data_IF_476702527531
#
_entry.id   IF_476702527531
#
_cell.length_a   1.000
_cell.length_b   1.000
_cell.length_c   1.000
_cell.angle_alpha   90.00
_cell.angle_beta   90.00
_cell.angle_gamma   90.00
#
_symmetry.space_group_name_H-M   'P 1'
#
loop_
_entity.id
_entity.type
_entity.pdbx_description
1 polymer ?
#
# COMPACT_ATOMS: atom_id res chain seq x y z
N UNK A 1 24.11 -0.76 -29.09
CA UNK A 1 22.45 -0.69 -28.11
C UNK A 1 22.40 -1.91 -28.06
N UNK A 2 21.58 -2.62 -27.23
CA UNK A 2 21.13 -3.80 -26.65
C UNK A 2 19.79 -3.30 -28.01
N UNK A 3 19.00 -4.55 -28.92
CA UNK A 3 18.22 -4.50 -29.32
C UNK A 3 16.84 -4.65 -27.91
N UNK A 4 15.68 -3.60 -27.95
CA UNK A 4 14.92 -4.27 -27.39
C UNK A 4 14.39 -5.32 -27.37
N UNK A 5 13.93 -5.77 -26.81
CA UNK A 5 13.13 -7.31 -26.43
C UNK A 5 11.85 -7.25 -27.27
N UNK A 6 11.25 -8.09 -28.27
CA UNK A 6 10.03 -8.17 -28.86
C UNK A 6 9.34 -8.95 -28.26
N UNK A 7 8.23 -8.78 -28.19
CA UNK A 7 6.54 -9.12 -26.94
C UNK A 7 5.41 -9.32 -28.06
N UNK A 8 5.68 -9.26 -29.45
CA UNK A 8 4.97 -9.55 -30.53
C UNK A 8 4.38 -10.83 -30.24
N UNK A 9 2.84 -10.78 -29.76
CA UNK A 9 2.57 -11.45 -29.83
C UNK A 9 2.19 -12.33 -28.42
N UNK A 10 2.60 -11.97 -27.89
CA UNK A 10 2.73 -12.75 -26.50
C UNK A 10 1.78 -12.06 -25.51
N UNK A 11 1.80 -12.64 -24.75
CA UNK A 11 0.97 -12.00 -23.02
C UNK A 11 1.98 -11.98 -22.27
N UNK A 12 1.94 -10.83 -21.46
CA UNK A 12 2.55 -10.63 -20.21
C UNK A 12 1.60 -10.89 -19.06
N UNK A 13 1.66 -11.93 -18.67
CA UNK A 13 0.98 -12.23 -16.65
C UNK A 13 1.24 -10.90 -15.76
N UNK A 14 0.70 -10.28 -15.59
CA UNK A 14 1.00 -8.97 -14.24
C UNK A 14 0.34 -10.09 -12.78
N UNK A 15 0.81 -10.83 -12.00
CA UNK A 15 0.20 -11.32 -11.29
C UNK A 15 0.12 -10.19 -9.76
N UNK A 16 -0.74 -10.24 -8.99
CA UNK A 16 -1.40 -9.28 -8.26
C UNK A 16 -1.63 -10.55 -6.47
N UNK A 17 -0.86 -10.00 -5.63
CA UNK A 17 -1.21 -11.22 -4.77
C UNK A 17 -2.70 -11.13 -3.68
N UNK A 18 -3.30 -9.83 -4.28
CA UNK A 18 -4.50 -9.63 -3.36
C UNK A 18 -5.84 -10.03 -4.56
N UNK A 19 -6.89 -9.74 -3.56
CA UNK A 19 -7.89 -9.58 -4.73
C UNK A 19 -8.38 -8.98 -5.73
N UNK A 20 -9.13 -8.85 -6.51
CA UNK A 20 -9.52 -7.86 -7.91
C UNK A 20 -10.12 -6.52 -7.26
N UNK A 21 -11.06 -6.64 -5.82
CA UNK A 21 -11.71 -5.39 -5.43
C UNK A 21 -10.52 -4.23 -4.71
N UNK A 22 -9.59 -4.60 -4.07
CA UNK A 22 -8.70 -3.84 -3.83
C UNK A 22 -7.88 -2.86 -4.26
N UNK A 23 -6.97 -2.00 -3.71
CA UNK A 23 -5.86 -0.91 -4.51
C UNK A 23 -5.27 -1.12 -5.32
N UNK A 24 -4.58 -2.50 -4.82
CA UNK A 24 -3.73 -2.91 -5.89
C UNK A 24 -3.72 -3.63 -7.00
N UNK A 25 -5.35 -3.91 -7.06
CA UNK A 25 -5.90 -4.51 -8.43
C UNK A 25 -6.08 -3.03 -9.25
N UNK A 26 -6.84 -2.25 -8.34
CA UNK A 26 -7.47 -0.90 -9.13
C UNK A 26 -5.92 -0.28 -9.94
N UNK A 27 -4.76 -0.68 -9.06
CA UNK A 27 -3.36 0.16 -9.63
C UNK A 27 -2.66 -0.73 -10.71
N UNK A 28 -2.60 -1.72 -10.49
CA UNK A 28 -2.68 -2.56 -12.40
C UNK A 28 -3.62 -2.40 -13.15
N UNK A 29 -4.48 -2.36 -12.95
CA UNK A 29 -5.33 -2.39 -14.00
C UNK A 29 -5.62 -0.87 -14.81
N UNK A 30 -5.24 0.16 -14.04
CA UNK A 30 -4.88 1.24 -14.60
C UNK A 30 -3.71 1.07 -15.40
N UNK A 31 -2.10 0.48 -14.96
CA UNK A 31 -1.52 0.70 -15.66
C UNK A 31 -0.76 -0.69 -16.82
N UNK A 32 -2.01 -1.51 -16.79
CA UNK A 32 -1.74 -2.28 -17.48
C UNK A 32 -1.82 -2.30 -19.08
N UNK A 33 -3.18 -1.69 -19.44
CA UNK A 33 -2.95 -1.57 -21.10
C UNK A 33 -2.34 -0.70 -21.37
N UNK A 34 -1.81 0.86 -20.52
CA UNK A 34 -0.92 1.42 -20.62
C UNK A 34 0.77 0.79 -20.88
N UNK A 35 0.85 -0.12 -20.11
CA UNK A 35 1.95 -1.17 -20.40
C UNK A 35 2.04 -1.52 -21.70
N UNK A 36 0.68 -1.73 -22.11
CA UNK A 36 0.46 -3.25 -23.50
C UNK A 36 0.82 -2.02 -24.97
N UNK A 37 0.32 -0.81 -24.57
CA UNK A 37 0.97 0.16 -25.78
C UNK A 37 2.46 0.77 -25.74
N UNK A 38 2.72 0.45 -24.62
CA UNK A 38 4.21 1.26 -24.93
C UNK A 38 5.21 0.13 -25.13
N UNK A 39 5.16 -0.98 -24.29
CA UNK A 39 6.00 -2.25 -24.75
C UNK A 39 6.32 -2.58 -26.58
N UNK A 40 7.21 -2.92 -27.32
CA UNK A 40 7.08 -3.25 -27.83
C UNK A 40 6.02 -4.32 -28.30
N UNK A 41 5.88 -4.69 -29.70
CA UNK A 41 4.93 -5.25 -30.34
C UNK A 41 3.65 -5.80 -29.69
N UNK A 42 3.23 -4.36 -28.77
CA UNK A 42 2.27 -4.76 -28.22
C UNK A 42 0.85 -5.37 -27.34
N UNK A 43 2.14 -6.48 -26.70
CA UNK A 43 1.60 -7.35 -25.98
C UNK A 43 0.59 -7.56 -25.40
N UNK A 44 -0.01 -8.49 -25.10
CA UNK A 44 -1.61 -8.07 -24.11
C UNK A 44 -1.13 -8.12 -22.42
N UNK A 45 -0.95 -7.44 -22.05
CA UNK A 45 -1.01 -7.36 -20.53
C UNK A 45 -2.26 -7.76 -19.49
N UNK A 46 -1.87 -8.87 -18.59
CA UNK A 46 -2.98 -9.69 -17.81
C UNK A 46 -3.07 -9.11 -17.31
N UNK A 47 -3.84 -9.35 -15.81
CA UNK A 47 -3.34 -8.41 -14.61
C UNK A 47 -4.37 -10.37 -13.86
N UNK A 48 -3.43 -11.09 -13.54
CA UNK A 48 -3.51 -12.17 -12.42
C UNK A 48 -3.84 -12.06 -11.59
N UNK A 49 -5.05 -12.61 -10.35
CA UNK A 49 -4.86 -12.43 -9.18
C UNK A 49 -4.59 -13.50 -8.02
N UNK A 50 -3.98 -13.64 -7.19
CA UNK A 50 -3.22 -14.78 -6.36
C UNK A 50 -3.42 -14.48 -5.17
N UNK A 51 -4.77 -14.29 -4.46
CA UNK A 51 -4.91 -14.01 -2.92
C UNK A 51 -4.36 -15.18 -2.01
N UNK A 52 -4.19 -15.27 -0.86
CA UNK A 52 -3.87 -15.95 0.10
C UNK A 52 -2.54 -15.66 0.68
N UNK A 53 -2.70 -16.26 2.52
CA UNK A 53 -1.90 -16.04 3.42
C UNK A 53 -1.24 -13.83 3.42
N UNK A 54 -2.50 -13.24 3.32
CA UNK A 54 -1.97 -11.96 3.55
C UNK A 54 -0.79 -11.52 2.33
N UNK A 55 -1.04 -11.89 1.18
CA UNK A 55 -0.10 -11.57 -0.23
C UNK A 55 1.41 -12.92 0.23
N UNK A 56 1.65 -13.34 1.24
CA UNK A 56 3.09 -14.02 0.88
C UNK A 56 2.91 -15.44 -0.04
N UNK A 57 1.40 -16.29 -0.39
CA UNK A 57 1.65 -16.74 -1.39
C UNK A 57 1.85 -16.31 -2.22
N UNK A 58 1.76 -15.29 -2.81
CA UNK A 58 1.64 -15.02 -4.57
C UNK A 58 3.01 -14.58 -4.41
N UNK A 59 3.56 -13.99 -3.53
CA UNK A 59 5.47 -13.41 -3.42
C UNK A 59 6.32 -14.42 -3.32
N UNK A 60 5.58 -15.74 -2.37
CA UNK A 60 6.41 -16.98 -2.57
C UNK A 60 6.14 -17.60 -3.61
N UNK A 61 5.24 -17.52 -4.45
CA UNK A 61 5.31 -18.30 -5.91
C UNK A 61 5.96 -17.57 -7.12
N UNK A 62 5.79 -16.43 -6.43
CA UNK A 62 7.06 -15.43 -7.58
C UNK A 62 8.23 -15.45 -7.58
N UNK A 63 9.17 -15.51 -6.40
CA UNK A 63 10.17 -16.14 -6.23
C UNK A 63 10.52 -17.36 -6.66
N UNK A 64 9.82 -18.22 -7.04
CA UNK A 64 10.00 -19.20 -7.61
C UNK A 64 10.12 -19.17 -9.20
N UNK A 65 9.72 -18.01 -9.58
CA UNK A 65 9.65 -17.68 -11.43
C UNK A 65 11.46 -17.45 -12.13
N UNK A 66 11.67 -18.53 -12.70
CA UNK A 66 12.74 -18.13 -13.52
C UNK A 66 12.51 -17.95 -14.93
N UNK A 67 11.26 -17.64 -15.48
CA UNK A 67 11.05 -17.44 -16.45
C UNK A 67 11.62 -15.89 -16.72
N UNK A 68 12.23 -15.20 -17.57
CA UNK A 68 13.35 -14.29 -17.78
C UNK A 68 13.36 -13.37 -18.92
N UNK A 69 11.83 -14.60 -19.95
CA UNK A 69 11.77 -13.87 -21.50
C UNK A 69 10.68 -12.54 -21.06
N UNK A 70 10.09 -11.99 -20.01
CA UNK A 70 9.42 -10.67 -19.89
C UNK A 70 7.71 -11.07 -20.03
N UNK A 71 7.66 -12.21 -19.84
CA UNK A 71 6.28 -12.99 -20.12
C UNK A 71 5.39 -13.02 -18.47
N UNK A 72 6.24 -12.86 -17.48
CA UNK A 72 5.37 -12.84 -16.16
C UNK A 72 6.11 -11.76 -15.48
N UNK A 73 5.21 -10.72 -14.57
CA UNK A 73 5.50 -9.74 -13.94
C UNK A 73 4.63 -9.99 -12.32
N UNK A 74 5.07 -9.25 -11.69
CA UNK A 74 4.62 -9.31 -10.38
C UNK A 74 4.17 -7.94 -9.69
N UNK A 75 3.28 -7.41 -8.71
CA UNK A 75 2.91 -6.40 -8.42
C UNK A 75 2.65 -6.62 -6.90
N UNK A 76 3.43 -5.64 -5.89
CA UNK A 76 3.90 -5.72 -5.12
C UNK A 76 3.23 -4.68 -3.54
N UNK A 77 3.30 -4.63 -2.54
CA UNK A 77 2.41 -3.92 -2.14
C UNK A 77 3.01 -3.86 -0.30
N UNK A 78 2.72 -2.86 0.46
CA UNK A 78 3.46 -2.23 2.02
C UNK A 78 2.72 -3.91 2.30
N UNK A 79 1.43 -4.83 2.35
CA UNK A 79 1.23 -5.86 2.71
C UNK A 79 2.05 -6.90 2.72
N UNK A 80 2.64 -7.04 1.01
CA UNK A 80 3.85 -7.80 1.08
C UNK A 80 5.13 -7.55 1.55
N UNK A 81 5.28 -6.17 1.98
CA UNK A 81 6.49 -5.62 2.46
C UNK A 81 6.42 -6.11 3.75
N UNK A 82 5.84 -5.61 4.40
CA UNK A 82 5.58 -5.78 6.04
C UNK A 82 6.28 -7.19 6.70
N UNK A 83 5.42 -8.25 6.00
CA UNK A 83 5.80 -9.45 6.32
C UNK A 83 7.60 -9.92 6.43
N UNK A 84 8.31 -9.18 5.44
CA UNK A 84 9.47 -9.30 4.94
C UNK A 84 10.30 -8.72 5.58
N UNK A 85 9.78 -7.16 6.16
CA UNK A 85 10.49 -6.77 7.27
C UNK A 85 10.52 -6.99 8.35
N UNK A 86 9.62 -8.11 8.60
CA UNK A 86 9.51 -7.89 10.36
C UNK A 86 10.10 -9.60 10.60
N UNK A 87 10.41 -10.18 9.30
CA UNK A 87 10.61 -11.67 9.16
C UNK A 87 9.81 -12.69 9.95
N UNK A 88 8.63 -12.53 9.48
CA UNK A 88 7.36 -13.19 9.06
C UNK A 88 7.63 -15.09 8.74
N UNK A 89 7.78 -16.31 9.20
CA UNK A 89 8.50 -17.03 8.88
C UNK A 89 7.50 -17.82 7.50
N UNK A 90 6.26 -17.36 7.33
CA UNK A 90 5.52 -17.63 5.90
C UNK A 90 6.67 -16.82 4.49
N UNK A 91 7.42 -15.92 5.00
CA UNK A 91 8.14 -15.05 4.03
C UNK A 91 9.17 -16.35 3.27
N UNK A 92 9.13 -16.81 2.21
CA UNK A 92 10.27 -17.17 1.29
C UNK A 92 10.27 -16.51 0.22
N UNK A 93 10.67 -15.01 0.48
CA UNK A 93 10.95 -14.67 -1.41
C UNK A 93 11.93 -13.24 -0.55
N UNK A 94 12.95 -13.15 -1.16
CA UNK A 94 13.82 -11.73 -1.34
C UNK A 94 13.44 -10.61 -2.74
N UNK A 95 13.50 -9.78 -1.93
CA UNK A 95 13.35 -8.56 -2.78
C UNK A 95 13.94 -8.53 -3.26
N UNK A 96 15.51 -8.05 -3.03
CA UNK A 96 16.69 -7.75 -3.67
C UNK A 96 17.23 -8.48 -4.87
N UNK A 97 16.20 -10.02 -5.25
CA UNK A 97 16.47 -10.59 -6.16
C UNK A 97 15.61 -10.19 -7.21
N UNK A 98 14.80 -9.71 -6.77
CA UNK A 98 13.62 -9.28 -8.00
C UNK A 98 14.17 -7.61 -8.77
N UNK A 99 13.73 -7.99 -10.19
CA UNK A 99 13.84 -6.90 -11.10
C UNK A 99 12.88 -5.50 -10.98
N UNK A 100 13.27 -4.36 -10.09
CA UNK A 100 12.07 -3.34 -9.74
C UNK A 100 12.02 -2.70 -11.19
N UNK A 101 10.94 -2.40 -11.68
CA UNK A 101 10.83 -2.07 -12.74
C UNK A 101 9.93 -1.05 -12.83
N UNK A 102 8.99 -0.31 -11.62
CA UNK A 102 8.09 0.78 -11.31
C UNK A 102 7.99 0.45 -9.89
N UNK A 103 8.06 1.67 -9.07
CA UNK A 103 7.75 1.92 -7.74
C UNK A 103 6.83 3.20 -7.78
N UNK A 104 5.65 3.02 -7.28
CA UNK A 104 4.85 4.57 -6.75
C UNK A 104 3.83 4.42 -5.24
N UNK A 105 4.13 5.65 -5.02
CA UNK A 105 3.53 5.87 -3.89
C UNK A 105 2.08 5.17 -3.77
N UNK A 106 1.58 5.94 -2.52
CA UNK A 106 0.21 6.15 -2.34
C UNK A 106 -0.30 6.16 -0.72
N UNK A 107 -1.52 7.13 -0.50
CA UNK A 107 -1.56 7.76 0.74
C UNK A 107 -2.99 6.76 1.22
N UNK A 108 -2.94 7.00 2.39
CA UNK A 108 -4.41 6.59 2.77
C UNK A 108 -5.38 7.34 3.69
N UNK A 109 -6.72 6.81 3.30
CA UNK A 109 -7.50 8.23 4.04
C UNK A 109 -8.54 7.19 5.28
N UNK A 110 -8.48 7.42 6.26
CA UNK A 110 -9.20 6.94 7.47
C UNK A 110 -10.58 7.40 7.86
N UNK A 111 -11.92 7.01 8.00
CA UNK A 111 -13.18 7.51 8.43
C UNK A 111 -13.90 6.68 8.86
N UNK A 112 -14.71 7.06 9.99
CA UNK A 112 -15.79 6.86 10.86
C UNK A 112 -16.98 6.19 9.98
N UNK A 113 -17.81 5.86 10.60
CA UNK A 113 -19.45 5.63 10.61
C UNK A 113 -19.74 7.13 10.75
N UNK A 114 -21.23 7.31 10.17
CA UNK A 114 -21.83 8.70 10.31
C UNK A 114 -22.23 9.04 11.57
N UNK A 115 -22.05 8.18 12.76
CA UNK A 115 -22.78 8.33 14.00
C UNK A 115 -21.82 9.01 14.52
N UNK A 116 -20.82 8.16 14.67
CA UNK A 116 -19.39 8.09 15.30
C UNK A 116 -18.58 8.97 14.77
N UNK A 117 -18.50 9.59 13.68
CA UNK A 117 -17.83 10.92 13.14
C UNK A 117 -18.70 12.19 13.34
N UNK A 118 -19.54 12.61 13.54
CA UNK A 118 -20.42 13.51 14.41
C UNK A 118 -19.26 14.52 15.81
N UNK A 119 -18.98 13.36 16.41
CA UNK A 119 -18.16 13.71 17.38
C UNK A 119 -16.50 13.74 17.36
N UNK A 120 -16.55 13.56 15.51
CA UNK A 120 -14.80 13.59 15.61
C UNK A 120 -14.52 15.58 15.45
N UNK A 121 -14.23 16.25 15.84
CA UNK A 121 -13.37 17.16 15.37
C UNK A 121 -12.22 17.97 15.36
N UNK A 122 -11.65 16.92 14.77
CA UNK A 122 -9.89 16.88 14.78
C UNK A 122 -9.32 15.94 15.44
N UNK A 123 -9.23 16.12 16.49
CA UNK A 123 -8.64 15.28 17.69
C UNK A 123 -9.98 13.83 18.43
N UNK A 124 -9.00 12.88 18.75
CA UNK A 124 -9.97 11.82 19.12
C UNK A 124 -10.38 11.92 20.23
N UNK A 125 -10.15 13.12 21.20
CA UNK A 125 -11.10 13.18 22.34
C UNK A 125 -12.41 12.46 23.04
N UNK A 126 -12.96 13.21 21.60
CA UNK A 126 -14.44 12.61 21.79
C UNK A 126 -14.54 10.92 21.42
N UNK A 127 -14.29 10.23 20.82
CA UNK A 127 -14.08 9.00 20.54
C UNK A 127 -13.33 7.90 21.63
N UNK A 128 -12.86 8.31 22.63
CA UNK A 128 -12.30 7.57 23.41
C UNK A 128 -13.24 7.08 24.49
N UNK A 129 -13.35 5.73 25.03
CA UNK A 129 -14.54 4.94 25.49
C UNK A 129 -15.25 4.44 24.66
N UNK A 130 -15.51 4.87 23.59
CA UNK A 130 -16.47 4.11 22.40
C UNK A 130 -15.00 2.87 21.50
N UNK A 131 -16.57 1.94 21.49
CA UNK A 131 -15.77 0.56 21.06
C UNK A 131 -15.97 0.76 19.39
N UNK A 132 -15.07 0.53 18.67
CA UNK A 132 -15.13 0.52 17.00
C UNK A 132 -14.64 -0.84 16.74
N UNK A 133 -15.40 -1.16 15.43
CA UNK A 133 -14.89 -2.55 14.91
C UNK A 133 -14.32 -2.44 13.84
N UNK A 134 -13.24 -2.97 13.42
CA UNK A 134 -12.13 -2.79 11.95
C UNK A 134 -11.98 -3.96 11.60
N UNK A 135 -12.74 -4.15 10.21
CA UNK A 135 -11.61 -5.76 9.47
C UNK A 135 -10.46 -5.36 9.11
N UNK A 136 -9.40 -6.34 9.47
CA UNK A 136 -8.35 -6.03 9.52
C UNK A 136 -7.91 -7.43 8.47
N UNK A 137 -6.88 -7.08 7.31
CA UNK A 137 -6.21 -8.85 6.97
C UNK A 137 -5.31 -9.08 7.68
N UNK A 138 -4.59 -8.75 8.62
CA UNK A 138 -4.17 -9.54 9.65
C UNK A 138 -2.97 -8.13 10.22
N UNK A 139 -2.37 -8.67 11.55
CA UNK A 139 -1.65 -7.74 12.40
C UNK A 139 0.00 -7.66 11.81
N UNK A 140 0.18 -8.64 10.83
CA UNK A 140 2.04 -8.25 9.84
C UNK A 140 1.42 -7.56 8.58
N UNK A 141 -0.08 -6.88 8.76
CA UNK A 141 0.34 -6.33 6.71
C UNK A 141 0.35 -4.89 7.62
N UNK A 142 -0.27 -3.70 5.98
CA UNK A 142 -0.46 -2.67 5.85
C UNK A 142 -1.64 -2.14 6.96
N UNK A 143 -2.52 -2.68 7.60
CA UNK A 143 -3.40 -2.68 8.30
C UNK A 143 -2.43 -2.38 10.11
N UNK A 144 -1.05 -2.81 10.04
CA UNK A 144 -0.25 -2.29 11.52
C UNK A 144 -0.30 -0.87 11.70
N UNK A 145 -0.18 -0.02 10.42
CA UNK A 145 -0.01 1.26 10.05
C UNK A 145 -1.53 1.89 11.08
N UNK A 146 -2.47 2.04 10.42
CA UNK A 146 -4.01 1.85 11.05
C UNK A 146 -4.04 1.62 12.73
N UNK A 147 -3.74 -0.15 12.66
CA UNK A 147 -3.85 0.24 14.14
C UNK A 147 -3.14 0.60 15.43
N UNK A 148 -1.53 0.63 14.98
CA UNK A 148 -0.74 1.01 15.84
C UNK A 148 -1.32 3.10 16.12
N UNK A 149 -1.80 3.84 14.95
CA UNK A 149 -1.97 4.85 14.89
C UNK A 149 -3.31 5.19 15.65
N UNK A 150 -4.41 4.10 15.86
CA UNK A 150 -5.78 4.29 16.78
C UNK A 150 -4.93 4.02 18.16
N UNK A 151 -4.37 2.72 18.05
CA UNK A 151 -4.11 2.51 19.78
C UNK A 151 -3.43 4.03 20.19
N UNK A 152 -2.32 4.60 19.67
CA UNK A 152 -1.77 6.07 19.89
C UNK A 152 -2.79 7.02 20.18
N UNK A 153 -4.05 7.12 19.70
CA UNK A 153 -4.96 7.82 19.46
C UNK A 153 -6.31 7.82 21.19
N UNK A 154 -5.89 6.09 21.62
CA UNK A 154 -6.42 5.74 22.57
C UNK A 154 -7.47 5.38 22.26
N UNK A 155 -7.57 5.25 21.05
CA UNK A 155 -9.32 4.48 20.75
C UNK A 155 -9.52 3.26 21.00
N UNK A 156 -10.59 2.29 21.69
CA UNK A 156 -10.76 1.06 21.40
C UNK A 156 -11.26 0.56 20.39
N UNK A 157 -10.62 0.17 19.67
CA UNK A 157 -10.73 -0.50 17.98
C UNK A 157 -10.22 -2.15 17.74
N UNK A 158 -11.98 -2.95 17.93
CA UNK A 158 -11.66 -4.50 17.73
C UNK A 158 -11.17 -4.72 16.06
N UNK A 159 -10.56 -5.43 16.53
CA UNK A 159 -9.95 -6.07 14.68
C UNK A 159 -10.72 -7.46 14.68
N UNK A 160 -11.12 -7.33 13.45
CA UNK A 160 -11.71 -8.44 12.65
C UNK A 160 -10.83 -8.89 12.35
N UNK A 161 -9.68 -9.98 12.30
CA UNK A 161 -8.64 -10.33 11.54
C UNK A 161 -8.96 -11.68 10.50
N UNK A 162 -8.11 -11.33 9.68
CA UNK A 162 -8.51 -12.53 8.31
C UNK A 162 -9.14 -12.02 6.65
N UNK A 163 -9.76 -10.88 6.88
CA UNK A 163 -10.67 -9.74 5.76
C UNK A 163 -9.64 -10.20 4.77
N UNK A 164 -10.32 -10.39 3.66
CA UNK A 164 -9.36 -10.71 2.33
C UNK A 164 -9.40 -9.51 1.42
N UNK A 165 -8.61 -9.05 2.09
CA UNK A 165 -7.55 -7.22 1.42
C UNK A 165 -8.91 -6.20 1.90
N UNK A 166 -8.62 -4.66 1.61
CA UNK A 166 -8.94 -4.19 1.90
C UNK A 166 -10.83 -3.97 1.71
N UNK A 167 -10.58 -4.06 0.14
CA UNK A 167 -11.84 -4.41 -0.33
C UNK A 167 -13.24 -4.67 0.64
N UNK A 168 -12.78 -5.89 1.31
CA UNK A 168 -13.32 -6.71 1.93
C UNK A 168 -13.55 -5.93 3.65
N UNK A 169 -12.51 -5.13 4.01
CA UNK A 169 -12.88 -3.99 4.88
C UNK A 169 -13.37 -3.47 4.57
N UNK A 170 -13.77 -2.88 3.87
CA UNK A 170 -14.78 -1.55 2.90
C UNK A 170 -16.27 -1.82 2.93
N UNK A 171 -16.40 -3.46 2.56
CA UNK A 171 -17.38 -4.34 2.24
C UNK A 171 -18.58 -4.22 4.03
N UNK A 172 -17.56 -4.89 5.22
CA UNK A 172 -17.71 -4.65 6.40
C UNK A 172 -18.45 -3.58 7.48
N UNK A 173 -17.54 -2.22 6.46
CA UNK A 173 -18.14 -0.78 6.65
C UNK A 173 -19.50 -0.53 6.44
N UNK A 174 -19.79 -0.79 4.53
CA UNK A 174 -20.99 -0.40 4.02
C UNK A 174 -21.64 -1.85 4.52
N UNK A 175 -21.82 -2.67 4.98
CA UNK A 175 -23.04 -3.12 5.74
C UNK A 175 -22.86 -2.97 6.92
N UNK A 176 -22.53 -1.98 7.58
CA UNK A 176 -22.21 -1.95 9.36
C UNK A 176 -21.46 -2.36 10.34
N UNK A 177 -20.73 -3.95 10.01
CA UNK A 177 -20.18 -4.58 10.41
C UNK A 177 -19.03 -4.39 11.21
N UNK A 178 -17.99 -3.26 10.43
CA UNK A 178 -17.26 -2.22 10.76
C UNK A 178 -17.87 -0.43 10.88
N UNK A 179 -17.24 0.00 11.78
CA UNK A 179 -17.52 1.14 12.18
C UNK A 179 -16.47 2.28 11.67
N UNK A 180 -15.37 1.33 11.70
CA UNK A 180 -14.16 2.36 11.27
C UNK A 180 -13.25 1.93 10.05
N UNK A 181 -12.92 2.31 8.99
CA UNK A 181 -12.00 1.72 8.05
C UNK A 181 -10.94 2.76 7.74
N UNK A 182 -10.28 2.16 6.70
CA UNK A 182 -9.27 2.85 5.99
C UNK A 182 -9.25 2.78 4.51
N UNK A 183 -8.68 3.07 3.51
CA UNK A 183 -8.58 2.70 2.27
C UNK A 183 -7.52 3.63 1.36
N UNK A 184 -6.57 2.46 1.16
CA UNK A 184 -5.97 3.70 0.46
C UNK A 184 -6.09 4.30 -0.94
N UNK A 185 -5.54 5.43 -1.09
CA UNK A 185 -6.07 6.13 -2.39
C UNK A 185 -6.83 6.19 -3.68
N UNK A 186 -5.94 5.15 -4.37
CA UNK A 186 -7.18 4.48 -5.29
C UNK A 186 -8.61 3.80 -5.37
N UNK A 187 -8.41 3.16 -4.40
CA UNK A 187 -9.73 2.63 -3.88
C UNK A 187 -10.74 3.44 -2.57
N UNK A 188 -10.14 4.88 -2.28
CA UNK A 188 -11.13 5.44 -1.59
C UNK A 188 -11.76 6.52 -2.71
N UNK A 189 -10.85 6.82 -3.55
CA UNK A 189 -11.23 7.93 -4.84
C UNK A 189 -12.63 7.03 -5.21
N UNK A 190 -11.98 5.96 -5.52
CA UNK A 190 -13.39 5.14 -6.12
C UNK A 190 -14.83 4.80 -5.15
N UNK A 191 -14.27 4.29 -4.59
CA UNK A 191 -15.36 3.42 -3.56
C UNK A 191 -15.62 3.78 -2.14
N UNK A 192 -15.38 5.07 -1.29
CA UNK A 192 -15.24 5.37 -0.39
C UNK A 192 -15.84 6.93 -0.14
N UNK A 193 -15.00 7.32 -0.70
CA UNK A 193 -15.49 9.29 -1.25
C UNK A 193 -16.92 9.06 -1.20
N UNK A 194 -17.58 8.41 -2.38
CA UNK A 194 -19.25 8.27 -2.54
C UNK A 194 -20.14 8.38 -0.77
N UNK A 195 -19.37 7.58 -0.22
CA UNK A 195 -19.86 7.32 1.07
C UNK A 195 -20.07 8.43 1.85
N UNK A 196 -18.72 9.51 1.34
CA UNK A 196 -18.68 10.77 2.12
C UNK A 196 -19.55 11.65 1.87
N UNK A 197 -19.35 11.88 0.49
CA UNK A 197 -20.61 12.59 -0.31
C UNK A 197 -22.08 12.20 0.10
N UNK A 198 -22.49 11.09 0.24
CA UNK A 198 -23.91 10.58 0.52
C UNK A 198 -23.84 10.48 2.77
N UNK A 199 -23.27 11.25 2.91
CA UNK A 199 -23.13 11.31 4.79
C UNK A 199 -22.84 9.91 5.40
N UNK A 200 -22.95 9.08 4.59
CA UNK A 200 -22.89 7.59 5.43
C UNK A 200 -21.22 7.56 6.32
N UNK A 201 -20.24 8.04 5.79
CA UNK A 201 -19.43 8.25 6.51
C UNK A 201 -18.65 9.62 6.46
N UNK A 202 -17.93 9.84 7.98
CA UNK A 202 -17.12 11.04 8.25
C UNK A 202 -15.40 11.07 8.06
N UNK A 203 -14.93 11.64 7.40
CA UNK A 203 -13.23 11.65 6.97
C UNK A 203 -12.98 12.13 8.54
N UNK A 204 -11.73 11.02 8.85
CA UNK A 204 -11.41 11.06 10.49
C UNK A 204 -9.63 11.67 9.95
N UNK A 205 -9.19 11.14 9.15
CA UNK A 205 -7.29 11.16 8.88
C UNK A 205 -6.88 11.04 7.52
N UNK A 206 -5.89 11.50 7.05
CA UNK A 206 -4.89 10.81 6.21
C UNK A 206 -3.97 10.19 7.04
N UNK A 207 -3.22 9.44 6.55
CA UNK A 207 -1.82 8.72 7.19
C UNK A 207 -0.89 10.44 6.47
N UNK A 208 -1.26 11.04 6.00
CA UNK A 208 -0.22 12.29 5.25
C UNK A 208 0.90 11.64 4.32
N UNK A 209 1.80 12.62 3.70
CA UNK A 209 2.55 12.08 2.67
C UNK A 209 4.07 12.21 3.71
N UNK A 210 5.50 11.71 2.91
CA UNK A 210 6.61 12.59 2.93
C UNK A 210 7.61 13.25 2.74
N UNK A 211 7.84 14.56 2.71
CA UNK A 211 8.78 15.77 1.95
C UNK A 211 9.94 15.19 2.03
N UNK A 212 10.82 15.88 1.14
CA UNK A 212 12.28 15.32 1.13
C UNK A 212 13.13 15.28 2.19
N UNK A 213 12.74 15.92 3.79
CA UNK A 213 13.52 15.58 4.76
C UNK A 213 12.87 14.48 5.43
N UNK A 214 11.62 13.62 4.85
CA UNK A 214 11.28 13.28 5.41
C UNK A 214 10.17 13.38 6.53
N UNK A 215 9.66 14.65 6.66
CA UNK A 215 9.15 14.88 7.54
C UNK A 215 7.76 14.60 7.03
N UNK A 216 6.54 14.60 7.66
CA UNK A 216 5.06 14.31 7.56
C UNK A 216 4.22 15.67 7.03
N UNK A 217 3.77 15.27 5.91
CA UNK A 217 3.15 16.66 5.31
C UNK A 217 1.58 16.15 5.13
N UNK A 218 0.42 17.17 4.30
CA UNK A 218 -0.53 16.81 4.15
C UNK A 218 -0.59 16.18 2.73
N UNK A 219 -1.23 14.93 2.21
CA UNK A 219 -1.58 14.09 1.39
C UNK A 219 -1.72 15.00 0.30
N UNK A 220 -1.05 14.73 -1.44
CA UNK A 220 -1.14 16.21 -2.04
C UNK A 220 -2.37 15.94 -2.99
N UNK A 221 -3.16 14.77 -2.67
CA UNK A 221 -4.33 14.41 -3.16
C UNK A 221 -5.19 14.59 -2.11
N UNK A 222 -5.63 14.60 -0.66
CA UNK A 222 -6.28 15.11 0.26
C UNK A 222 -6.09 15.97 1.06
N UNK A 223 -5.31 17.72 0.80
CA UNK A 223 -4.64 18.39 0.95
C UNK A 223 -5.81 19.23 2.12
N UNK A 224 -7.00 18.95 2.65
CA UNK A 224 -7.89 19.46 3.21
C UNK A 224 -8.17 18.09 4.50
N UNK A 225 -7.58 17.34 4.15
CA UNK A 225 -7.65 16.28 5.49
C UNK A 225 -6.75 16.28 6.20
N UNK A 226 -6.68 16.75 7.80
CA UNK A 226 -5.79 16.72 8.43
C UNK A 226 -4.70 15.09 8.38
N UNK A 227 -3.54 15.30 8.82
CA UNK A 227 -2.63 14.11 8.81
C UNK A 227 -3.19 13.02 10.49
N UNK A 228 -2.80 12.00 10.32
CA UNK A 228 -2.53 11.51 11.61
C UNK A 228 -1.83 12.30 12.89
N UNK A 229 -0.53 12.69 11.84
CA UNK A 229 0.51 13.84 12.99
C UNK A 229 -0.61 14.87 13.52
N UNK A 230 -1.44 15.24 12.73
CA UNK A 230 -1.82 16.36 13.29
C UNK A 230 -3.38 16.45 13.94
N UNK A 231 -4.04 15.23 14.03
CA UNK A 231 -4.80 14.49 14.77
C UNK A 231 -4.48 14.02 16.38
N UNK A 232 -3.20 13.53 16.30
CA UNK A 232 -2.64 13.07 17.22
C UNK A 232 -1.76 14.14 18.16
N UNK A 233 -1.45 15.24 17.60
CA UNK A 233 -0.75 16.91 18.28
C UNK A 233 -2.17 17.17 18.87
N UNK A 234 -3.38 16.81 18.61
CA UNK A 234 -4.56 17.14 18.98
C UNK A 234 -5.40 16.35 19.95
N UNK A 235 -5.03 15.08 20.39
CA UNK A 235 -5.48 14.40 20.84
C UNK A 235 -4.46 14.52 22.29
N UNK A 236 -5.11 14.43 23.20
CA UNK A 236 -5.14 14.02 25.04
C UNK A 236 -3.99 12.96 25.16
N UNK A 237 -3.17 12.84 25.61
CA UNK A 237 -1.61 11.95 25.44
C UNK A 237 -1.50 11.09 24.09
N UNK A 238 -1.68 11.23 22.70
CA UNK A 238 -1.27 11.09 22.15
C UNK A 238 0.60 12.14 21.59
N UNK A 239 1.49 11.31 21.66
CA UNK A 239 2.73 11.68 21.68
C UNK A 239 3.37 11.54 19.88
N UNK A 240 3.72 12.64 19.63
CA UNK A 240 4.54 12.42 17.93
C UNK A 240 6.00 12.51 18.36
N UNK A 241 6.59 12.06 19.26
CA UNK A 241 7.70 11.81 19.70
C UNK A 241 7.94 10.20 20.38
N UNK A 242 9.08 9.81 20.36
CA UNK A 242 9.77 8.54 21.50
C UNK A 242 9.23 7.36 20.88
N UNK A 243 9.64 6.38 21.29
CA UNK A 243 9.99 4.55 20.04
C UNK A 243 8.75 3.90 19.69
N UNK A 244 7.44 4.35 20.08
CA UNK A 244 5.74 4.30 19.67
C UNK A 244 6.39 4.87 18.33
N UNK A 245 6.03 6.40 18.40
CA UNK A 245 5.89 7.36 17.34
C UNK A 245 6.66 7.20 16.37
N UNK A 246 8.45 6.48 16.60
CA UNK A 246 9.70 6.18 15.64
C UNK A 246 9.12 4.47 15.01
N UNK A 247 8.34 4.42 15.57
CA UNK A 247 7.91 2.70 15.23
C UNK A 247 6.63 3.18 13.99
N UNK A 248 6.20 3.97 14.31
CA UNK A 248 4.55 3.82 13.37
C UNK A 248 5.46 4.97 12.11
N UNK A 249 6.15 5.88 12.35
CA UNK A 249 6.94 6.65 11.22
C UNK A 249 7.71 5.66 10.37
N UNK A 250 8.27 4.97 11.17
CA UNK A 250 9.23 3.77 10.13
C UNK A 250 8.43 2.89 9.16
N UNK A 251 7.01 2.61 9.56
CA UNK A 251 6.55 1.05 8.74
C UNK A 251 5.35 2.00 8.14
N UNK A 252 5.11 3.63 8.63
CA UNK A 252 4.05 4.15 7.06
C UNK A 252 5.11 4.45 6.23
N UNK A 253 6.18 4.88 6.55
CA UNK A 253 7.67 5.13 5.21
C UNK A 253 7.18 4.08 4.47
N UNK A 254 7.90 2.87 5.51
CA UNK A 254 7.72 1.74 4.54
C UNK A 254 6.50 0.99 4.02
N UNK A 255 5.23 1.84 4.04
CA UNK A 255 4.48 1.11 3.63
C UNK A 255 3.42 1.92 2.66
N UNK A 256 3.48 3.52 2.61
CA UNK A 256 2.59 4.28 2.23
C UNK A 256 3.76 4.69 0.69
N UNK A 257 4.97 6.19 1.04
CA UNK A 257 5.56 6.11 -0.16
C UNK A 257 6.07 5.25 -1.08
N UNK A 258 6.61 4.48 -0.98
CA UNK A 258 6.73 2.86 -1.75
C UNK A 258 5.56 1.85 -2.04
N UNK A 259 4.27 2.73 -1.42
CA UNK A 259 3.32 0.77 -1.46
C UNK A 259 3.47 0.24 -2.38
N UNK A 260 3.56 0.22 -3.86
CA UNK A 260 3.27 -0.20 -5.29
C UNK A 260 4.88 -0.62 -5.78
N UNK A 261 4.97 -1.59 -6.04
CA UNK A 261 6.01 -1.37 -6.80
C UNK A 261 6.01 -3.16 -7.94
N UNK A 262 6.55 -2.95 -9.53
CA UNK A 262 6.42 -4.11 -10.04
C UNK A 262 7.68 -4.45 -10.77
N UNK A 263 7.80 -5.72 -10.62
CA UNK A 263 8.86 -6.82 -10.73
C UNK A 263 8.71 -7.57 -12.18
N UNK A 264 10.11 -7.39 -12.66
CA UNK A 264 10.01 -8.84 -13.41
C UNK A 264 10.89 -10.16 -12.24
N UNK A 265 11.20 -11.28 -12.91
CA UNK A 265 11.66 -12.16 -11.99
C UNK A 265 13.14 -12.12 -12.14
N UNK A 266 13.99 -12.59 -10.79
CA UNK A 266 15.22 -13.40 -10.79
C UNK A 266 15.22 -13.36 -11.79
N UNK A 267 16.85 -12.99 -12.17
CA UNK A 267 17.69 -13.84 -14.00
C UNK A 267 16.74 -13.31 -14.77
N UNK A 268 16.12 -12.32 -15.06
CA UNK A 268 15.36 -11.81 -16.75
C UNK A 268 17.03 -11.50 -17.16
N UNK A 269 16.59 -11.41 -18.64
CA UNK A 269 17.57 -10.85 -19.46
C UNK A 269 17.72 -9.19 -19.38
N UNK A 270 18.68 -8.43 -19.50
CA UNK A 270 19.19 -7.32 -19.53
C UNK A 270 18.16 -6.08 -20.50
N UNK A 271 18.23 -6.85 -21.64
CA UNK A 271 17.19 -6.38 -22.64
C UNK A 271 15.64 -6.29 -22.39
N UNK A 272 15.71 -7.29 -21.98
CA UNK A 272 13.98 -7.72 -20.97
C UNK A 272 13.85 -6.51 -19.85
N UNK A 273 14.48 -6.46 -19.43
CA UNK A 273 15.06 -5.19 -18.21
C UNK A 273 14.48 -3.67 -18.58
N UNK A 274 15.91 -3.59 -19.46
CA UNK A 274 15.51 -2.29 -20.18
C UNK A 274 14.55 -2.06 -20.97
N UNK A 275 13.98 -3.03 -21.68
CA UNK A 275 12.41 -2.80 -22.77
C UNK A 275 11.19 -2.58 -21.31
N UNK A 276 11.40 -3.30 -20.21
CA UNK A 276 9.92 -2.38 -19.12
C UNK A 276 10.57 -1.36 -18.67
N UNK A 277 11.84 -0.74 -18.30
CA UNK A 277 12.38 0.15 -18.01
C UNK A 277 11.76 1.64 -19.14
N UNK A 278 12.12 1.32 -20.25
CA UNK A 278 11.46 2.35 -21.46
C UNK A 278 10.21 2.40 -21.44
N UNK A 279 9.42 1.17 -21.47
CA UNK A 279 7.90 1.40 -21.66
C UNK A 279 7.44 2.09 -20.60
N UNK A 280 8.03 1.86 -18.96
CA UNK A 280 7.03 2.38 -17.75
C UNK A 280 7.39 3.95 -17.65
N UNK A 281 8.66 4.50 -18.48
CA UNK A 281 9.30 5.48 -18.28
C UNK A 281 8.41 6.22 -19.67
N UNK A 282 7.92 5.38 -20.79
CA UNK A 282 6.84 6.55 -22.33
C UNK A 282 5.73 6.80 -21.22
N UNK A 283 5.16 4.85 -20.42
CA UNK A 283 3.87 5.51 -19.68
C UNK A 283 3.87 6.72 -18.77
N UNK A 284 4.48 7.12 -17.68
CA UNK A 284 4.60 7.73 -17.13
C UNK A 284 5.40 9.41 -17.77
N UNK A 285 5.67 9.47 -19.01
CA UNK A 285 6.16 10.83 -19.62
C UNK A 285 4.64 11.39 -20.57
N UNK A 286 3.77 10.58 -20.46
CA UNK A 286 2.62 10.65 -20.90
C UNK A 286 1.93 12.03 -21.08
N UNK A 287 1.85 13.19 -21.87
CA UNK A 287 0.80 14.06 -22.14
C UNK A 287 -0.25 14.48 -20.76
N UNK A 288 -0.80 13.36 -20.23
CA UNK A 288 -2.32 12.95 -20.33
C UNK A 288 -2.07 12.32 -18.37
N UNK A 289 -0.71 11.71 -18.80
CA UNK A 289 -0.46 10.60 -17.17
C UNK A 289 -0.99 11.20 -15.92
N UNK A 290 -0.46 12.95 -16.21
CA UNK A 290 -0.48 13.49 -14.45
C UNK A 290 -1.85 13.46 -14.31
N UNK A 291 -2.66 14.10 -15.43
CA UNK A 291 -4.51 14.15 -15.16
C UNK A 291 -4.80 12.56 -14.68
N UNK A 292 -4.69 11.71 -15.89
CA UNK A 292 -5.33 10.51 -15.49
C UNK A 292 -4.83 9.81 -14.44
N UNK A 293 -3.58 9.80 -13.70
CA UNK A 293 -3.51 9.03 -12.70
C UNK A 293 -4.04 10.26 -11.00
N UNK A 294 -3.80 11.00 -11.46
CA UNK A 294 -4.69 12.07 -9.86
C UNK A 294 -5.71 11.26 -10.33
N UNK A 295 -6.80 11.12 -10.93
CA UNK A 295 -7.81 10.79 -10.87
C UNK A 295 -8.10 9.60 -10.44
N UNK A 296 -7.48 8.85 -10.54
CA UNK A 296 -7.61 7.52 -10.01
C UNK A 296 -6.78 6.59 -9.31
N UNK A 297 -5.64 7.40 -9.00
CA UNK A 297 -4.49 6.46 -8.41
C UNK A 297 -4.23 7.41 -6.89
N UNK A 298 -4.15 8.87 -7.30
CA UNK A 298 -4.21 9.94 -6.45
C UNK A 298 -2.44 10.75 -7.06
N UNK A 299 -2.12 11.94 -6.38
CA UNK A 299 -0.58 12.50 -6.96
C UNK A 299 0.46 12.01 -6.36
N UNK A 300 0.84 10.89 -6.35
CA UNK A 300 1.72 10.36 -6.19
C UNK A 300 2.80 10.28 -6.67
N UNK A 301 4.46 10.35 -6.51
CA UNK A 301 5.67 10.10 -7.27
C UNK A 301 5.94 8.56 -8.01
N UNK A 302 5.89 8.81 -9.31
CA UNK A 302 6.03 7.23 -9.64
C UNK A 302 7.51 7.13 -10.48
N UNK A 303 8.24 6.01 -9.47
CA UNK A 303 9.54 5.64 -10.04
C UNK A 303 9.96 5.00 -10.86
N UNK A 304 10.53 5.09 -11.81
CA UNK A 304 10.95 4.15 -13.40
C UNK A 304 11.93 3.45 -13.06
N UNK A 305 12.69 2.45 -13.42
CA UNK A 305 14.03 1.98 -13.93
C UNK A 305 15.03 1.61 -12.39
N UNK A 306 16.48 2.30 -12.91
CA UNK A 306 16.87 2.23 -11.50
C UNK A 306 16.24 2.80 -10.50
N UNK A 307 15.96 4.15 -10.43
CA UNK A 307 15.15 5.03 -9.27
C UNK A 307 14.49 4.39 -8.86
N UNK A 308 13.44 3.49 -9.25
CA UNK A 308 12.14 2.15 -8.74
C UNK A 308 12.97 1.71 -7.63
N UNK A 309 14.26 0.78 -7.92
CA UNK A 309 14.78 0.29 -6.93
C UNK A 309 15.58 0.49 -5.88
N UNK A 310 16.24 2.05 -5.90
CA UNK A 310 16.93 2.85 -5.02
C UNK A 310 15.57 2.97 -4.47
N UNK A 311 14.61 3.76 -4.57
CA UNK A 311 13.22 4.38 -3.90
C UNK A 311 12.70 2.97 -2.81
N UNK A 312 12.21 1.72 -3.73
CA UNK A 312 12.18 0.98 -2.94
C UNK A 312 13.06 0.47 -1.87
N UNK A 313 14.90 0.27 -2.02
CA UNK A 313 15.86 -0.20 -1.23
C UNK A 313 15.45 0.60 -0.03
N UNK A 314 15.65 1.91 -0.02
CA UNK A 314 15.32 2.89 1.03
C UNK A 314 14.09 2.36 1.85
N UNK A 315 13.17 2.63 0.95
CA UNK A 315 11.74 2.26 1.74
C UNK A 315 11.81 0.83 2.48
N UNK A 316 12.54 -0.14 2.17
CA UNK A 316 12.34 -1.34 2.98
C UNK A 316 13.76 -1.28 4.20
N UNK A 317 14.20 0.46 4.54
CA UNK A 317 15.11 -0.03 5.36
C UNK A 317 14.62 0.69 6.76
N UNK A 318 14.23 0.10 7.41
CA UNK A 318 13.39 -0.22 8.92
C UNK A 318 14.29 -0.57 10.24
N UNK A 319 14.60 0.74 10.93
CA UNK A 319 15.71 0.39 12.30
C UNK A 319 15.20 -0.97 13.08
N UNK A 320 16.43 -1.77 13.46
CA UNK A 320 16.03 -2.70 14.70
C UNK A 320 15.60 -2.58 15.44
N UNK A 321 15.72 -1.56 16.13
CA UNK A 321 14.64 -0.87 17.50
C UNK A 321 13.26 -0.68 17.04
N UNK A 322 13.04 0.34 15.54
CA UNK A 322 11.51 0.37 15.41
C UNK A 322 10.72 -1.22 15.05
N UNK A 323 11.88 -2.19 14.41
CA UNK A 323 11.52 -3.47 14.11
C UNK A 323 10.93 -4.31 15.70
N UNK A 324 12.08 -4.44 16.35
CA UNK A 324 11.71 -5.19 17.48
C UNK A 324 10.73 -4.34 18.56
N UNK A 325 10.24 -3.05 18.39
CA UNK A 325 9.05 -2.33 19.14
C UNK A 325 7.90 -2.72 18.56
N UNK A 326 7.76 -3.33 17.04
CA UNK A 326 6.38 -3.82 16.00
C UNK A 326 6.63 -5.18 16.61
N UNK A 327 7.49 -6.05 16.49
CA UNK A 327 7.34 -7.19 17.09
C UNK A 327 6.71 -7.15 18.58
N UNK A 328 6.94 -6.49 19.70
CA UNK A 328 6.97 -6.68 20.99
C UNK A 328 5.21 -6.40 21.04
N UNK A 329 4.87 -4.84 20.46
CA UNK A 329 3.83 -5.05 19.98
C UNK A 329 2.60 -5.81 19.15
N UNK A 330 3.25 -6.52 18.09
CA UNK A 330 2.33 -7.40 17.74
C UNK A 330 1.85 -8.40 18.43
N UNK A 331 2.92 -8.63 19.59
CA UNK A 331 2.81 -9.77 20.56
C UNK A 331 2.13 -9.35 21.52
N UNK A 332 1.83 -8.18 22.35
CA UNK A 332 1.41 -7.63 23.22
C UNK A 332 -0.13 -7.52 23.00
N UNK A 333 0.07 -6.72 21.45
CA UNK A 333 -1.72 -6.26 21.05
C UNK A 333 -2.65 -7.70 20.36
N UNK A 334 -1.83 -8.57 19.50
CA UNK A 334 -2.77 -9.55 19.17
C UNK A 334 -2.29 -10.75 19.10
N UNK A 335 -1.16 -11.02 20.01
CA UNK A 335 -0.86 -12.53 20.24
C UNK A 335 0.24 -13.07 19.14
N UNK A 336 0.87 -12.45 18.42
CA UNK A 336 1.53 -12.86 17.13
C UNK A 336 3.00 -12.62 17.40
N UNK A 337 3.23 -13.58 17.69
CA UNK A 337 4.82 -14.07 17.74
C UNK A 337 5.49 -13.95 16.66
N UNK A 338 6.42 -13.28 16.39
CA UNK A 338 7.95 -13.62 14.74
C UNK A 338 9.08 -13.66 15.75
N UNK A 339 9.74 -14.40 15.18
CA UNK A 339 10.96 -14.42 15.87
C UNK A 339 12.01 -13.54 15.50
#
# INVERSE_FOLDING_TARGET
MASAADLSGKTVEWTIPFSETGGSAKWANFFAPLLSEALPGNPTVVVKYMPGAGSTKGANWFQQQKNGDGTVMFGSSGSTQFPYLLDDPRVRYEYNDWNAVMASGTGGVAYLNAEDGKLFDGSANKLKGKKFVYGNQGATRLDLVPALAWDMLGMDVKHVMGVKGRGGGRKMFESGEATIDYQTSAAYLKNSAPLVEQGKAVVMMSWGALDGNGDIIRDPTFPDVPTFKEVCEKTDGCETSGPRWEAWKAFFAAGFPMQKAAFLPAGTANDVIATFNAAFKKVVNRPDFAEISAKRLGKYPVYTGAAAGKALQKALKVSPEAKQFIKDYLKDRFGVELK
#
